data_IF_057638409038
#
_entry.id   IF_057638409038
#
_cell.length_a   1.000
_cell.length_b   1.000
_cell.length_c   1.000
_cell.angle_alpha   90.00
_cell.angle_beta   90.00
_cell.angle_gamma   90.00
#
_symmetry.space_group_name_H-M   'P 1'
#
loop_
_entity.id
_entity.type
_entity.pdbx_description
1 polymer ?
#
# COMPACT_ATOMS: atom_id res chain seq x y z
N UNK A 1 -4.71 7.74 3.06
CA UNK A 1 -5.86 9.11 2.53
C UNK A 1 -6.06 8.24 1.21
N UNK A 2 -7.40 8.78 0.46
CA UNK A 2 -8.32 7.98 -1.09
C UNK A 2 -9.44 9.19 -0.66
N UNK A 3 -8.68 9.81 -1.80
CA UNK A 3 -10.16 11.10 -2.48
C UNK A 3 -9.48 10.96 -3.49
N UNK A 4 -10.38 11.90 -4.42
CA UNK A 4 -10.49 12.45 -5.62
C UNK A 4 -9.24 13.40 -5.97
N UNK A 5 -8.79 12.85 -7.33
CA UNK A 5 -7.74 13.62 -7.82
C UNK A 5 -7.12 14.60 -7.42
N UNK A 6 -8.04 15.96 -7.14
CA UNK A 6 -7.48 17.31 -6.80
C UNK A 6 -7.80 17.05 -5.32
N UNK A 7 -8.31 16.49 -4.82
CA UNK A 7 -8.42 16.71 -2.84
C UNK A 7 -6.86 16.00 -2.72
N UNK A 8 -6.53 14.87 -3.52
CA UNK A 8 -5.07 13.88 -3.21
C UNK A 8 -4.10 14.62 -3.40
N UNK A 9 -4.01 15.55 -4.28
CA UNK A 9 -2.61 16.28 -4.42
C UNK A 9 -2.45 17.36 -3.48
N UNK A 10 -3.85 17.80 -2.91
CA UNK A 10 -3.94 19.00 -1.56
C UNK A 10 -3.27 17.68 -0.31
N UNK A 11 -3.30 16.38 -0.70
CA UNK A 11 -3.07 15.63 0.85
C UNK A 11 -1.37 15.56 0.33
N UNK A 12 -0.95 15.51 -1.12
CA UNK A 12 0.17 15.13 -1.13
C UNK A 12 1.15 16.66 -1.18
N UNK A 13 0.68 17.66 -1.27
CA UNK A 13 1.50 18.70 -0.94
C UNK A 13 1.65 18.95 0.20
N UNK A 14 0.20 18.47 1.05
CA UNK A 14 0.10 18.95 2.76
C UNK A 14 1.49 18.07 3.17
N UNK A 15 1.63 16.60 2.78
CA UNK A 15 2.17 15.35 3.18
C UNK A 15 4.04 15.91 3.16
N UNK A 16 4.21 15.93 1.81
CA UNK A 16 5.98 16.28 1.70
C UNK A 16 6.58 17.64 1.29
N UNK A 17 5.35 18.66 1.09
CA UNK A 17 5.63 19.90 1.24
C UNK A 17 5.93 20.77 2.01
N UNK A 18 5.00 20.45 2.81
CA UNK A 18 4.51 21.31 4.38
C UNK A 18 5.13 20.30 5.97
N UNK A 19 4.87 19.51 5.48
CA UNK A 19 5.04 18.36 6.51
C UNK A 19 6.64 17.86 6.25
N UNK A 20 6.86 17.63 5.45
CA UNK A 20 8.29 17.33 4.19
C UNK A 20 8.62 15.85 5.11
N UNK A 21 7.72 15.15 4.73
CA UNK A 21 7.44 13.32 4.65
C UNK A 21 8.31 13.17 3.77
N UNK A 22 9.17 11.90 4.14
CA UNK A 22 9.62 10.91 2.69
C UNK A 22 9.11 9.86 2.21
N UNK A 23 7.99 9.30 3.18
CA UNK A 23 6.95 8.68 2.75
C UNK A 23 5.40 8.76 3.86
N UNK A 24 4.17 8.12 3.00
CA UNK A 24 3.14 8.17 3.54
C UNK A 24 2.27 6.56 3.19
N UNK A 25 1.47 7.07 4.33
CA UNK A 25 0.19 5.64 4.16
C UNK A 25 -0.82 5.92 3.40
N UNK A 26 -1.04 5.12 1.98
CA UNK A 26 -2.32 5.68 1.20
C UNK A 26 -3.44 4.16 1.06
N UNK A 27 -4.76 4.32 0.84
CA UNK A 27 -5.48 3.07 0.53
C UNK A 27 -5.83 3.15 -0.64
N UNK A 28 -5.72 1.46 -1.63
CA UNK A 28 -6.16 1.52 -2.92
C UNK A 28 -7.41 1.10 -3.09
N UNK A 29 -8.28 1.63 -2.44
CA UNK A 29 -9.79 1.60 -2.21
C UNK A 29 -10.15 2.34 -3.86
N UNK A 30 -10.21 3.62 -3.73
CA UNK A 30 -10.46 4.39 -4.86
C UNK A 30 -9.84 4.41 -6.32
N UNK A 31 -8.36 3.36 -6.17
CA UNK A 31 -7.57 3.29 -7.53
C UNK A 31 -6.67 4.06 -7.53
N UNK A 32 -6.14 3.74 -8.90
CA UNK A 32 -4.41 5.01 -9.21
C UNK A 32 -4.96 6.37 -8.93
N UNK A 33 -6.13 7.13 -9.45
CA UNK A 33 -5.93 8.11 -9.75
C UNK A 33 -6.28 9.04 -7.87
N UNK A 34 -6.40 8.62 -7.34
CA UNK A 34 -5.76 8.86 -5.41
C UNK A 34 -4.98 8.40 -5.24
N UNK A 35 -3.40 7.56 -6.37
CA UNK A 35 -2.37 7.36 -5.45
C UNK A 35 -1.45 8.15 -6.40
N UNK A 36 -1.76 8.18 -7.86
CA UNK A 36 -0.61 8.65 -8.75
C UNK A 36 0.05 9.98 -8.10
N UNK A 37 -0.75 11.67 -7.26
CA UNK A 37 -0.75 12.48 -7.05
C UNK A 37 0.75 12.69 -6.09
N UNK A 38 0.70 11.36 -5.11
CA UNK A 38 1.64 10.97 -4.41
C UNK A 38 3.18 10.96 -4.87
N UNK A 39 3.19 10.44 -6.12
CA UNK A 39 3.99 9.39 -7.25
C UNK A 39 4.66 10.65 -7.52
N UNK A 40 4.25 10.92 -8.42
CA UNK A 40 4.43 11.77 -9.71
C UNK A 40 4.54 13.27 -10.06
N UNK A 41 5.08 13.98 -10.72
CA UNK A 41 5.58 15.42 -11.11
C UNK A 41 6.34 16.28 -9.63
N UNK A 42 6.08 16.94 -9.06
CA UNK A 42 6.88 17.31 -7.70
C UNK A 42 6.97 16.37 -7.12
N UNK A 43 6.57 15.70 -6.72
CA UNK A 43 6.54 14.10 -5.21
C UNK A 43 7.41 12.67 -5.86
N UNK A 44 8.26 12.77 -7.34
CA UNK A 44 8.52 11.80 -7.74
C UNK A 44 9.63 11.68 -6.75
N UNK A 45 10.13 10.26 -6.07
CA UNK A 45 11.00 9.72 -5.55
C UNK A 45 10.56 9.09 -4.58
N UNK A 46 9.48 10.42 -3.87
CA UNK A 46 8.88 10.38 -2.27
C UNK A 46 8.20 9.09 -2.32
N UNK A 47 8.09 8.31 -1.05
CA UNK A 47 7.29 7.11 -0.64
C UNK A 47 6.02 7.01 -0.71
N UNK A 48 5.16 5.52 -1.19
CA UNK A 48 4.08 5.62 -0.94
C UNK A 48 3.56 4.07 -0.50
N UNK A 49 2.97 3.64 0.82
CA UNK A 49 3.06 2.35 1.02
C UNK A 49 1.14 2.27 1.18
N UNK A 50 1.16 1.80 0.59
CA UNK A 50 -0.56 1.13 0.03
C UNK A 50 -0.98 0.04 0.73
N UNK A 51 -2.27 -0.09 1.80
CA UNK A 51 -3.11 -0.63 2.55
C UNK A 51 -3.32 -1.74 1.95
N UNK A 52 -2.64 -3.11 2.22
CA UNK A 52 -2.71 -4.47 1.40
C UNK A 52 -3.20 -5.58 2.67
N UNK A 53 -2.68 -5.59 3.46
CA UNK A 53 -3.27 -6.53 4.80
C UNK A 53 -2.93 -6.05 5.78
N UNK A 54 -3.90 -5.58 6.91
CA UNK A 54 -3.55 -4.60 8.00
C UNK A 54 -3.93 -5.90 9.10
N UNK A 55 -3.42 -5.44 10.22
CA UNK A 55 -2.80 -6.37 11.25
C UNK A 55 -4.84 -6.34 12.04
N UNK A 56 -5.38 -5.50 12.03
CA UNK A 56 -6.84 -5.05 12.98
C UNK A 56 -7.37 -6.43 12.61
N UNK A 57 -8.21 -7.18 13.36
CA UNK A 57 -9.06 -8.60 13.89
C UNK A 57 -10.22 -8.12 12.80
N UNK A 58 -10.60 -7.19 12.11
CA UNK A 58 -11.79 -6.86 11.16
C UNK A 58 -11.20 -6.59 9.37
N UNK A 59 -9.98 -6.73 10.04
CA UNK A 59 -9.18 -6.83 7.97
C UNK A 59 -9.86 -7.50 7.41
N UNK A 60 -10.34 -8.70 8.13
CA UNK A 60 -10.84 -9.85 7.05
C UNK A 60 -12.25 -9.39 6.30
N UNK A 61 -12.98 -8.12 7.26
CA UNK A 61 -14.06 -8.03 6.21
C UNK A 61 -14.21 -7.70 5.09
N UNK A 62 -13.09 -7.18 4.50
CA UNK A 62 -13.02 -6.79 3.15
C UNK A 62 -11.43 -7.99 2.46
N UNK A 63 -10.72 -7.49 3.06
CA UNK A 63 -9.41 -7.52 2.29
C UNK A 63 -8.98 -9.48 2.56
N UNK A 64 -9.85 -10.08 2.89
CA UNK A 64 -9.64 -11.78 2.52
C UNK A 64 -11.19 -11.91 2.13
N UNK A 65 -11.77 -10.94 1.03
CA UNK A 65 -13.12 -11.53 0.46
C UNK A 65 -12.20 -11.98 -0.86
N UNK A 66 -12.61 -13.21 -0.98
CA UNK A 66 -12.75 -13.85 -2.57
C UNK A 66 -13.13 -13.35 -3.90
N UNK A 67 -12.10 -12.87 -4.92
CA UNK A 67 -12.25 -12.55 -6.12
C UNK A 67 -12.33 -13.87 -7.20
N UNK A 68 -13.38 -13.31 -8.26
CA UNK A 68 -13.77 -14.66 -9.21
C UNK A 68 -12.57 -15.30 -9.51
N UNK A 69 -11.18 -14.71 -9.33
CA UNK A 69 -9.73 -14.74 -9.68
C UNK A 69 -9.56 -15.95 -8.51
N UNK A 70 -10.45 -16.50 -7.35
CA UNK A 70 -10.37 -17.02 -6.60
C UNK A 70 -8.87 -16.74 -5.29
N UNK A 71 -8.14 -15.45 -5.75
CA UNK A 71 -7.44 -15.09 -4.95
C UNK A 71 -7.99 -13.90 -3.67
N UNK A 72 -7.87 -13.51 -2.80
CA UNK A 72 -7.51 -12.80 -1.87
C UNK A 72 -8.03 -11.46 -2.51
N UNK A 73 -8.50 -10.61 -1.90
CA UNK A 73 -8.87 -8.94 -2.25
C UNK A 73 -7.09 -8.21 -1.97
N UNK A 74 -6.57 -8.62 -0.90
CA UNK A 74 -5.26 -8.47 -0.37
C UNK A 74 -4.46 -8.92 -1.68
N UNK A 75 -4.07 -10.17 -2.21
CA UNK A 75 -2.94 -10.48 -3.18
C UNK A 75 -3.50 -9.34 -4.38
N UNK A 76 -4.70 -8.97 -4.60
CA UNK A 76 -5.24 -8.28 -5.96
C UNK A 76 -4.55 -7.29 -5.43
N UNK A 77 -4.57 -6.52 -4.76
CA UNK A 77 -4.02 -5.08 -4.04
C UNK A 77 -2.68 -4.87 -4.11
N UNK A 78 -1.71 -6.38 -3.81
CA UNK A 78 -0.51 -6.30 -4.00
C UNK A 78 0.14 -6.35 -5.66
N UNK A 79 -0.89 -6.85 -6.36
CA UNK A 79 -0.23 -7.02 -8.02
C UNK A 79 -0.75 -6.28 -8.19
N UNK A 80 -1.63 -5.21 -8.04
CA UNK A 80 -1.98 -3.83 -8.53
C UNK A 80 -0.98 -2.69 -7.88
N UNK A 81 -0.71 -2.63 -7.07
CA UNK A 81 0.54 -1.90 -6.55
C UNK A 81 1.81 -2.27 -7.37
N UNK A 82 2.08 -3.59 -7.68
CA UNK A 82 3.39 -3.85 -8.10
C UNK A 82 3.33 -3.17 -9.94
N UNK A 83 2.22 -3.46 -10.34
CA UNK A 83 1.90 -3.01 -11.55
C UNK A 83 1.48 -1.30 -12.00
N UNK A 84 1.19 -0.58 -10.59
CA UNK A 84 1.55 0.20 -11.16
C UNK A 84 2.55 1.30 -10.89
N UNK A 85 3.74 0.92 -10.20
CA UNK A 85 5.33 1.03 -10.03
C UNK A 85 5.89 0.99 -11.76
N UNK A 86 5.78 -0.79 -12.33
CA UNK A 86 5.98 -0.40 -13.83
C UNK A 86 5.71 0.13 -14.48
N UNK A 87 4.06 0.67 -14.72
CA UNK A 87 3.55 1.63 -15.22
C UNK A 87 3.77 2.61 -15.07
N UNK A 88 4.66 3.59 -14.05
CA UNK A 88 5.16 5.10 -14.04
C UNK A 88 5.26 5.51 -12.54
N UNK A 89 5.13 4.89 -11.69
CA UNK A 89 5.22 5.16 -9.86
C UNK A 89 7.13 4.85 -9.55
N UNK A 90 7.75 3.90 -10.70
CA UNK A 90 9.07 4.26 -10.39
C UNK A 90 9.16 3.92 -9.54
N UNK A 91 9.14 3.09 -8.40
CA UNK A 91 9.45 2.69 -7.29
C UNK A 91 9.02 3.23 -5.90
N UNK A 92 7.74 4.46 -6.37
CA UNK A 92 7.59 4.73 -5.46
C UNK A 92 6.81 4.26 -4.52
N UNK A 93 6.23 3.28 -4.84
CA UNK A 93 5.36 2.34 -4.18
C UNK A 93 5.73 1.27 -3.40
N UNK A 94 4.99 1.31 -2.15
CA UNK A 94 5.30 -0.54 -1.25
C UNK A 94 3.88 -0.39 -0.61
N UNK A 95 3.90 -1.77 0.05
CA UNK A 95 2.91 -2.07 0.84
C UNK A 95 2.50 -2.45 2.05
N UNK A 96 1.56 -2.49 2.67
CA UNK A 96 1.90 -2.52 4.41
C UNK A 96 1.05 -3.85 4.46
N UNK A 97 1.82 -4.55 5.10
CA UNK A 97 1.51 -6.21 5.57
C UNK A 97 1.37 -6.49 6.90
N UNK A 98 0.70 -6.52 7.69
CA UNK A 98 0.83 -6.73 9.43
C UNK A 98 1.65 -7.93 9.61
N UNK A 99 2.77 -7.24 10.35
CA UNK A 99 3.66 -8.39 10.54
C UNK A 99 2.54 -9.78 11.68
N UNK A 100 1.68 -9.64 12.07
CA UNK A 100 1.18 -10.56 12.92
C UNK A 100 0.65 -11.62 11.69
N UNK A 101 0.69 -11.62 10.75
CA UNK A 101 0.28 -12.94 9.81
C UNK A 101 1.29 -13.01 8.84
N UNK A 102 2.21 -14.21 9.27
CA UNK A 102 2.85 -14.29 8.04
C UNK A 102 2.77 -14.94 7.16
N UNK A 103 1.28 -15.59 7.26
CA UNK A 103 0.86 -16.15 5.86
C UNK A 103 0.40 -15.33 4.89
N UNK A 104 0.10 -14.14 5.21
CA UNK A 104 -0.32 -13.04 4.38
C UNK A 104 0.65 -12.55 3.59
N UNK A 105 1.89 -12.21 4.90
CA UNK A 105 3.14 -11.75 4.19
C UNK A 105 4.17 -12.70 3.16
N UNK A 106 4.24 -13.84 3.38
CA UNK A 106 4.54 -15.05 2.00
C UNK A 106 3.75 -15.19 1.01
N UNK A 107 2.30 -14.87 1.60
CA UNK A 107 1.29 -14.48 -0.16
C UNK A 107 2.03 -13.56 -0.86
N UNK A 108 1.94 -12.24 0.11
CA UNK A 108 2.06 -11.01 -0.82
C UNK A 108 3.55 -11.18 -1.62
N UNK A 109 4.42 -11.06 -0.79
CA UNK A 109 5.81 -11.65 -1.53
C UNK A 109 5.70 -12.70 -2.54
N UNK A 110 4.99 -13.30 -2.79
CA UNK A 110 5.24 -14.16 -3.74
C UNK A 110 4.36 -13.49 -5.04
N UNK A 111 3.36 -12.98 -4.63
CA UNK A 111 2.64 -12.35 -5.75
C UNK A 111 3.36 -10.77 -6.13
N UNK A 112 3.84 -10.01 -5.28
CA UNK A 112 4.54 -8.70 -5.54
C UNK A 112 5.89 -8.84 -6.19
N UNK A 113 6.82 -9.88 -6.00
CA UNK A 113 7.92 -10.22 -6.65
C UNK A 113 8.87 -9.68 -5.30
N UNK A 114 9.92 -9.87 -5.17
CA UNK A 114 11.27 -9.36 -4.67
C UNK A 114 11.07 -7.96 -4.66
N UNK A 115 11.00 -7.02 -5.50
CA UNK A 115 11.04 -5.25 -6.01
C UNK A 115 10.30 -4.57 -4.73
N UNK A 116 9.43 -5.43 -4.30
CA UNK A 116 8.33 -4.21 -3.77
C UNK A 116 8.73 -4.77 -2.26
N UNK A 117 8.80 -2.92 -2.09
CA UNK A 117 8.60 -2.43 -0.53
C UNK A 117 7.33 -3.11 0.38
N UNK A 118 7.83 -3.46 1.40
CA UNK A 118 7.05 -4.12 2.54
C UNK A 118 7.20 -3.46 3.99
N UNK A 119 6.23 -2.53 4.47
CA UNK A 119 6.32 -2.15 5.26
C UNK A 119 5.40 -3.34 6.66
N UNK A 120 5.87 -3.38 6.88
CA UNK A 120 5.18 -4.57 8.11
C UNK A 120 5.09 -4.37 9.86
N UNK A 121 4.47 -3.08 9.87
CA UNK A 121 3.75 -3.23 10.89
C UNK A 121 3.02 -4.17 12.31
N UNK A 122 3.20 -4.10 13.26
CA UNK A 122 3.00 -5.10 14.47
C UNK A 122 3.82 -6.31 15.53
N UNK A 123 4.85 -5.92 15.10
CA UNK A 123 6.19 -6.24 16.11
C UNK A 123 5.80 -5.73 17.19
N UNK A 124 5.81 -6.37 18.16
CA UNK A 124 6.24 -5.95 19.35
C UNK A 124 4.74 -5.77 19.88
N UNK A 125 3.97 -4.84 20.30
CA UNK A 125 2.65 -4.62 21.11
C UNK A 125 1.60 -5.00 20.71
N UNK A 126 1.73 -5.69 19.34
CA UNK A 126 0.87 -6.37 18.67
C UNK A 126 0.88 -7.95 18.30
N UNK A 127 1.96 -8.10 19.03
CA UNK A 127 2.54 -9.89 19.15
C UNK A 127 3.47 -10.23 17.51
N UNK A 128 3.73 -9.60 16.54
CA UNK A 128 4.00 -9.82 16.08
C UNK A 128 5.86 -10.52 16.36
N UNK A 129 6.31 -11.66 16.40
CA UNK A 129 7.61 -11.89 16.09
C UNK A 129 8.65 -11.90 14.81
N UNK A 130 9.51 -11.39 15.19
CA UNK A 130 10.72 -11.19 14.40
C UNK A 130 11.11 -12.43 14.13
#
# INVERSE_FOLDING_TARGET
>A
RGDISSTAAAYADASFKELGADAVTANAYMGWDAISPFCTGAFAGKGVFVLCKTSNPTSKDFQTLALPSQEPLFENVAKKVASWNEAGADGCLGVVVGATDTHALRRVRAVAGPGLWILAPGIGAQGGNL
#
